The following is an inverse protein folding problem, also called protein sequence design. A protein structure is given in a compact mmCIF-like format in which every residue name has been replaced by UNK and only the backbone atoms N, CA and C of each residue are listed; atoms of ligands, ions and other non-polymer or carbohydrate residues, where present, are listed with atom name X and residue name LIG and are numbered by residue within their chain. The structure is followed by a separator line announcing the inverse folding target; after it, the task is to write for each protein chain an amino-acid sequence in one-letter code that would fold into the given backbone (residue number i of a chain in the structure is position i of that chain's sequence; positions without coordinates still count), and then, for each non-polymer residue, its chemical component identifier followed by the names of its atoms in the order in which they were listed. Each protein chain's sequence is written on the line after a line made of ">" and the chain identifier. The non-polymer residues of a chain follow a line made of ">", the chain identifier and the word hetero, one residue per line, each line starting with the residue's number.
data_IF_556465170769
#
_entry.id   IF_556465170769
#
_cell.length_a   1.000
_cell.length_b   1.000
_cell.length_c   1.000
_cell.angle_alpha   90.00
_cell.angle_beta   90.00
_cell.angle_gamma   90.00
#
_symmetry.space_group_name_H-M   'P 1'
#
loop_
_entity.id
_entity.type
_entity.pdbx_description
1 polymer ?
#
# COMPACT_ATOMS: atom_id res chain seq x y z
N UNK A 1 -2.32 -6.89 -11.40
CA UNK A 1 -1.68 -8.19 -11.85
C UNK A 1 -1.54 -9.00 -10.07
N UNK A 2 -0.64 -8.69 -9.32
CA UNK A 2 -1.28 -9.18 -7.80
C UNK A 2 -2.55 -9.69 -7.21
N UNK A 3 -3.84 -8.67 -7.07
CA UNK A 3 -5.01 -9.06 -6.57
C UNK A 3 -5.84 -10.06 -7.16
N UNK A 4 -5.42 -10.34 -8.61
CA UNK A 4 -6.28 -11.62 -9.62
C UNK A 4 -5.45 -12.51 -8.78
N UNK A 5 -4.10 -12.78 -8.85
CA UNK A 5 -3.37 -13.98 -8.35
C UNK A 5 -3.74 -14.01 -6.90
N UNK A 6 -4.11 -13.50 -6.33
CA UNK A 6 -4.48 -13.97 -4.88
C UNK A 6 -6.04 -13.74 -4.81
N UNK A 7 -6.37 -14.07 -5.79
CA UNK A 7 -7.81 -13.96 -5.60
C UNK A 7 -8.88 -15.68 -6.22
N UNK A 8 -7.77 -16.37 -5.35
CA UNK A 8 -7.88 -18.17 -5.07
C UNK A 8 -8.42 -18.63 -3.87
N UNK A 9 -9.01 -19.57 -3.99
CA UNK A 9 -9.34 -19.72 -2.41
C UNK A 9 -8.40 -20.41 -1.58
N UNK A 10 -8.36 -20.00 -0.46
CA UNK A 10 -7.72 -20.40 0.05
C UNK A 10 -6.51 -19.27 0.77
N UNK A 11 -6.35 -18.44 -0.26
CA UNK A 11 -5.50 -17.15 -0.37
C UNK A 11 -6.30 -15.77 0.41
N UNK A 12 -7.48 -16.37 1.21
CA UNK A 12 -8.05 -14.86 1.60
C UNK A 12 -7.76 -13.67 2.15
N UNK A 13 -6.68 -14.17 3.21
CA UNK A 13 -5.38 -13.15 3.51
C UNK A 13 -4.21 -12.72 2.97
N UNK A 14 -4.24 -13.21 2.24
CA UNK A 14 -2.94 -12.34 1.13
C UNK A 14 -4.00 -11.89 0.17
N UNK A 15 -4.73 -12.19 -0.14
CA UNK A 15 -5.87 -11.32 -1.10
C UNK A 15 -6.51 -9.78 -0.68
N UNK A 16 -6.42 -9.87 0.91
CA UNK A 16 -7.14 -8.99 1.81
C UNK A 16 -5.80 -8.03 1.82
N UNK A 17 -4.39 -8.39 1.81
CA UNK A 17 -3.13 -7.81 2.03
C UNK A 17 -3.04 -6.90 0.16
N UNK A 18 -3.23 -7.69 -0.66
CA UNK A 18 -2.83 -7.19 -2.46
C UNK A 18 -3.93 -6.49 -2.32
N UNK A 19 -5.13 -5.86 -1.94
CA UNK A 19 -6.07 -4.93 -2.32
C UNK A 19 -5.74 -4.08 -1.30
N UNK A 20 -5.35 -3.95 -0.38
CA UNK A 20 -4.71 -2.77 0.72
C UNK A 20 -3.05 -2.29 -0.63
N UNK A 21 -2.68 -2.83 -0.87
CA UNK A 21 -1.83 -2.34 -1.94
C UNK A 21 -1.81 -1.66 -2.90
N UNK A 22 -3.09 -2.44 -3.54
CA UNK A 22 -3.68 -1.88 -4.59
C UNK A 22 -4.19 -0.80 -4.00
N UNK A 23 -5.19 -0.20 -3.48
CA UNK A 23 -5.61 1.06 -2.67
C UNK A 23 -4.45 2.37 -3.01
N UNK A 24 -3.16 1.68 -1.80
CA UNK A 24 -2.17 2.57 -1.88
C UNK A 24 -1.79 3.06 -2.97
N UNK A 25 -0.99 2.39 -4.10
CA UNK A 25 -0.63 2.51 -5.24
C UNK A 25 -1.65 3.46 -6.41
N UNK A 26 -2.98 3.27 -6.21
CA UNK A 26 -4.38 3.80 -6.76
C UNK A 26 -4.28 5.14 -6.11
N UNK A 27 -4.19 5.24 -5.11
CA UNK A 27 -4.29 6.81 -4.56
C UNK A 27 -2.56 7.19 -4.39
N UNK A 28 -2.14 6.70 -4.44
CA UNK A 28 -0.76 7.49 -4.19
C UNK A 28 0.15 7.39 -5.32
N UNK A 29 0.34 6.41 -6.62
CA UNK A 29 1.05 6.11 -7.47
C UNK A 29 2.34 5.26 -6.93
N UNK A 30 2.76 5.13 -5.78
CA UNK A 30 3.46 4.48 -5.00
C UNK A 30 3.74 4.45 -3.58
N UNK A 31 4.49 3.95 -3.05
CA UNK A 31 4.24 3.12 -1.18
C UNK A 31 5.10 4.41 -0.73
N UNK A 32 4.29 5.04 0.26
CA UNK A 32 4.36 6.61 0.73
C UNK A 32 5.92 6.01 1.90
N UNK A 33 5.43 4.96 2.97
CA UNK A 33 6.55 4.17 3.29
C UNK A 33 7.96 3.98 3.02
N UNK A 34 8.09 4.07 1.83
CA UNK A 34 9.07 3.95 1.07
C UNK A 34 10.00 4.96 0.63
N UNK A 35 9.11 6.16 1.24
CA UNK A 35 9.76 7.54 0.78
C UNK A 35 10.95 7.97 1.24
N UNK A 36 11.46 8.01 2.66
CA UNK A 36 12.20 8.45 3.47
C UNK A 36 13.36 6.86 3.00
N UNK A 37 13.28 6.11 2.70
CA UNK A 37 14.94 5.50 2.10
C UNK A 37 15.08 5.28 0.97
N UNK A 38 13.98 5.95 0.13
CA UNK A 38 14.51 6.39 -1.57
C UNK A 38 14.95 7.75 -1.51
N UNK A 39 14.72 8.28 -0.10
CA UNK A 39 15.40 10.27 -0.87
C UNK A 39 14.37 10.55 -1.65
N UNK A 40 12.95 10.13 -1.03
CA UNK A 40 11.84 11.25 -1.93
C UNK A 40 10.51 11.87 -0.95
N UNK A 41 10.94 13.07 -1.30
CA UNK A 41 9.98 14.10 -0.28
C UNK A 41 8.45 13.53 -0.48
N UNK A 42 7.45 13.66 0.72
CA UNK A 42 6.72 13.32 0.92
C UNK A 42 5.60 13.97 0.55
N UNK A 43 4.01 14.54 -0.14
CA UNK A 43 2.92 14.99 0.46
C UNK A 43 2.48 15.46 1.74
N UNK A 44 1.50 16.55 1.96
CA UNK A 44 1.32 16.41 2.83
C UNK A 44 -0.07 15.30 3.16
N UNK A 45 -0.56 14.74 2.42
CA UNK A 45 -1.43 13.88 2.42
C UNK A 45 -0.41 12.43 2.67
N UNK A 46 0.43 12.18 1.84
CA UNK A 46 1.15 10.96 2.35
C UNK A 46 1.44 11.35 3.73
N UNK A 47 1.77 12.30 4.38
CA UNK A 47 2.27 12.10 5.64
C UNK A 47 1.58 12.11 6.61
N UNK A 48 -0.19 12.75 6.22
CA UNK A 48 -1.24 12.53 7.17
C UNK A 48 -1.26 10.78 6.78
N UNK A 49 -1.70 9.83 5.47
CA UNK A 49 -1.88 9.18 5.85
C UNK A 49 -0.57 7.68 6.61
N UNK A 50 0.82 8.37 6.65
CA UNK A 50 1.86 7.50 7.13
C UNK A 50 1.34 7.98 8.66
N UNK A 51 0.83 7.97 9.55
CA UNK A 51 0.22 8.80 10.70
C UNK A 51 -1.09 7.40 11.35
N UNK A 52 -1.63 6.90 10.10
CA UNK A 52 -2.82 6.09 10.38
C UNK A 52 -2.55 4.72 10.83
N UNK A 53 -2.81 3.79 11.60
CA UNK A 53 -2.66 2.61 11.53
C UNK A 53 -2.85 1.30 10.24
N UNK A 54 -1.94 0.59 10.35
CA UNK A 54 -1.67 0.06 8.55
C UNK A 54 -1.29 1.02 7.55
N UNK A 55 -0.30 1.84 7.68
CA UNK A 55 -0.21 2.81 6.81
C UNK A 55 1.77 2.07 6.32
N UNK A 56 1.90 1.42 7.05
CA UNK A 56 3.00 0.74 6.40
C UNK A 56 2.98 -1.07 7.22
N UNK A 57 3.62 -2.05 5.97
CA UNK A 57 3.64 -3.47 6.34
C UNK A 57 4.29 -3.60 5.55
#
# INVERSE_FOLDING_TARGET
>A
QAVQLFAQPGLEGNLAFALQHQAIIERFGRYPHRNAVLGRASSDEELAFLREPGSAF
#
